data_IF_843335615008
#
_entry.id   IF_843335615008
#
_cell.length_a   1.000
_cell.length_b   1.000
_cell.length_c   1.000
_cell.angle_alpha   90.00
_cell.angle_beta   90.00
_cell.angle_gamma   90.00
#
_symmetry.space_group_name_H-M   'P 1'
#
loop_
_entity.id
_entity.type
_entity.pdbx_description
1 polymer ?
#
# COMPACT_ATOMS: atom_id res chain seq x y z
N UNK A 1 75.42 27.87 -23.88
CA UNK A 1 74.12 27.52 -25.01
C UNK A 1 73.06 27.15 -24.44
N UNK A 2 72.58 26.09 -23.64
CA UNK A 2 72.02 25.55 -23.02
C UNK A 2 70.48 26.56 -22.59
N UNK A 3 71.12 27.52 -21.86
CA UNK A 3 70.42 28.63 -20.89
C UNK A 3 69.48 29.68 -22.64
N UNK A 4 70.29 29.94 -23.44
CA UNK A 4 69.81 30.62 -24.60
C UNK A 4 68.79 29.72 -25.00
N UNK A 5 68.84 28.03 -25.44
CA UNK A 5 68.00 27.03 -25.77
C UNK A 5 66.55 27.54 -24.51
N UNK A 6 67.04 27.18 -23.64
CA UNK A 6 65.93 27.17 -22.54
C UNK A 6 64.73 28.30 -22.51
N UNK A 7 65.90 29.59 -22.69
CA UNK A 7 64.77 30.83 -23.01
C UNK A 7 63.97 31.17 -24.18
N UNK A 8 64.84 30.38 -25.01
CA UNK A 8 64.12 30.15 -26.48
C UNK A 8 62.82 29.41 -26.24
N UNK A 9 62.71 28.35 -25.68
CA UNK A 9 61.58 27.18 -25.54
C UNK A 9 60.49 28.22 -24.57
N UNK A 10 60.97 28.44 -22.97
CA UNK A 10 60.12 28.92 -22.71
C UNK A 10 59.25 30.37 -23.02
N UNK A 11 59.64 31.07 -23.88
CA UNK A 11 58.97 32.62 -24.82
C UNK A 11 58.24 31.45 -25.87
N UNK A 12 58.60 30.69 -26.46
CA UNK A 12 57.36 29.70 -27.29
C UNK A 12 56.47 28.94 -26.56
N UNK A 13 56.97 28.50 -25.67
CA UNK A 13 56.04 27.74 -24.92
C UNK A 13 55.66 27.82 -23.30
N UNK A 14 55.12 28.67 -23.01
CA UNK A 14 54.99 29.70 -22.18
C UNK A 14 54.39 28.51 -21.23
N UNK A 15 53.72 27.15 -21.67
CA UNK A 15 53.10 26.44 -20.67
C UNK A 15 53.94 25.43 -20.29
N UNK A 16 55.08 25.43 -20.81
CA UNK A 16 56.50 24.63 -19.97
C UNK A 16 57.19 25.71 -18.64
N UNK A 17 57.19 26.69 -18.60
CA UNK A 17 57.52 27.70 -17.36
C UNK A 17 57.14 27.43 -16.55
N UNK A 18 55.75 27.60 -16.63
CA UNK A 18 54.52 27.42 -15.52
C UNK A 18 54.24 25.75 -15.04
N UNK A 19 54.51 24.50 -16.04
CA UNK A 19 54.53 23.21 -16.06
C UNK A 19 53.20 23.35 -15.77
N UNK A 20 52.12 23.96 -16.82
CA UNK A 20 50.59 23.60 -17.31
C UNK A 20 50.82 22.96 -18.10
N UNK A 21 51.50 22.02 -18.79
CA UNK A 21 51.36 20.69 -19.97
C UNK A 21 51.35 19.60 -19.27
N UNK A 22 51.73 19.59 -17.97
CA UNK A 22 51.96 18.49 -16.94
C UNK A 22 50.88 18.25 -16.27
N UNK A 23 49.75 17.53 -15.77
CA UNK A 23 48.99 16.96 -14.53
C UNK A 23 49.59 17.30 -13.68
N UNK A 24 48.75 17.70 -12.62
CA UNK A 24 49.19 18.05 -11.74
C UNK A 24 47.95 18.02 -9.95
N UNK A 25 48.93 17.24 -9.47
CA UNK A 25 47.52 16.73 -8.01
C UNK A 25 47.08 17.85 -7.51
N UNK A 26 46.30 18.06 -6.76
CA UNK A 26 45.58 19.29 -6.16
C UNK A 26 44.52 18.88 -5.21
N UNK A 27 44.33 19.32 -3.90
CA UNK A 27 43.12 19.30 -2.71
C UNK A 27 41.69 19.70 -3.01
N UNK A 28 40.93 19.31 -2.58
CA UNK A 28 39.85 20.18 -2.81
C UNK A 28 39.60 20.76 -1.58
N UNK A 29 38.90 21.91 -1.62
CA UNK A 29 38.95 22.78 -0.17
C UNK A 29 37.70 23.48 -0.13
N UNK A 30 37.04 23.22 -1.40
CA UNK A 30 34.97 23.66 -1.11
C UNK A 30 34.73 22.98 -1.98
N UNK A 31 33.27 22.62 -1.93
CA UNK A 31 32.60 23.11 -2.91
C UNK A 31 32.27 24.27 -3.60
N UNK A 32 32.80 24.62 -5.15
CA UNK A 32 32.44 25.74 -4.71
C UNK A 32 30.58 26.27 -5.79
N UNK A 33 29.95 27.14 -5.22
CA UNK A 33 28.68 27.30 -5.62
C UNK A 33 27.73 26.32 -5.86
N UNK A 34 27.22 25.72 -5.15
CA UNK A 34 26.42 24.11 -5.14
C UNK A 34 25.18 24.55 -5.72
N UNK A 35 24.57 24.24 -6.70
CA UNK A 35 23.24 24.81 -7.55
C UNK A 35 22.11 24.59 -6.64
N UNK A 36 21.33 25.55 -6.30
CA UNK A 36 20.01 25.60 -5.46
C UNK A 36 18.83 25.21 -6.68
N UNK A 37 19.12 24.55 -7.83
CA UNK A 37 18.67 24.68 -9.04
C UNK A 37 19.41 24.48 -10.10
N UNK A 38 18.26 23.47 -10.85
CA UNK A 38 18.70 23.30 -12.90
C UNK A 38 19.73 24.68 -13.17
N UNK A 39 20.07 24.50 -14.08
CA UNK A 39 20.83 25.22 -14.64
C UNK A 39 21.81 25.35 -15.99
N UNK A 40 21.91 26.37 -17.19
CA UNK A 40 23.59 25.99 -17.49
C UNK A 40 24.63 25.78 -16.58
N UNK A 41 25.31 24.97 -17.00
CA UNK A 41 26.84 25.11 -16.29
C UNK A 41 27.81 25.30 -17.82
N UNK A 42 28.55 26.92 -17.10
CA UNK A 42 29.58 27.53 -18.23
C UNK A 42 30.54 27.67 -18.00
N UNK A 43 31.50 29.08 -18.22
CA UNK A 43 32.73 28.95 -17.50
C UNK A 43 32.66 30.18 -16.56
N UNK A 44 31.59 31.16 -16.86
CA UNK A 44 31.35 32.07 -15.65
C UNK A 44 30.75 31.78 -14.42
N UNK A 45 29.98 30.53 -14.42
CA UNK A 45 28.92 29.65 -13.39
C UNK A 45 28.90 28.36 -13.69
N UNK A 46 30.06 27.75 -12.87
CA UNK A 46 30.67 26.48 -13.07
C UNK A 46 29.29 25.91 -12.20
N UNK A 47 28.51 25.19 -12.57
CA UNK A 47 27.81 24.12 -11.42
C UNK A 47 27.83 22.97 -10.77
N UNK A 48 29.04 22.48 -11.25
CA UNK A 48 29.40 21.30 -10.85
C UNK A 48 30.93 21.41 -10.72
N UNK A 49 31.71 22.45 -9.90
CA UNK A 49 33.03 22.49 -9.76
C UNK A 49 33.50 22.06 -8.52
N UNK A 50 34.57 22.38 -7.78
CA UNK A 50 35.23 22.52 -6.74
C UNK A 50 36.49 23.58 -6.37
N UNK A 51 36.51 24.33 -5.66
CA UNK A 51 37.60 24.59 -5.52
C UNK A 51 38.70 24.08 -4.96
N UNK A 52 40.05 24.33 -5.43
CA UNK A 52 41.07 23.45 -5.30
C UNK A 52 42.68 24.40 -4.75
N UNK A 53 43.35 23.56 -4.09
CA UNK A 53 44.88 23.70 -3.94
C UNK A 53 45.70 22.75 -4.51
N UNK A 54 46.62 23.66 -5.56
CA UNK A 54 47.71 22.44 -6.18
C UNK A 54 48.51 22.24 -5.21
N UNK A 55 49.01 20.59 -5.16
CA UNK A 55 50.22 20.46 -4.32
C UNK A 55 51.51 20.07 -4.89
N UNK A 56 52.50 20.26 -4.49
CA UNK A 56 53.56 20.10 -4.55
C UNK A 56 54.16 18.40 -4.90
N UNK A 57 55.35 18.36 -5.09
CA UNK A 57 55.98 16.96 -5.55
C UNK A 57 56.04 15.94 -4.14
N UNK A 58 56.19 16.61 -3.13
CA UNK A 58 56.07 16.28 -1.81
C UNK A 58 54.75 16.37 -1.20
N UNK A 59 53.81 16.50 -1.97
CA UNK A 59 52.36 16.26 -1.53
C UNK A 59 51.50 17.30 -0.77
N UNK A 60 52.66 18.88 -0.20
CA UNK A 60 52.26 19.69 0.26
C UNK A 60 51.65 20.70 -0.53
N UNK A 61 50.39 21.57 -0.15
CA UNK A 61 50.32 22.68 -0.74
C UNK A 61 51.44 23.67 -1.36
N UNK A 62 51.20 24.09 -2.33
CA UNK A 62 52.74 25.06 -3.28
C UNK A 62 51.80 26.59 -2.44
N UNK A 63 52.41 27.09 -1.75
CA UNK A 63 52.12 27.86 -1.16
C UNK A 63 52.98 29.52 -2.03
N UNK A 64 53.21 29.25 -3.40
CA UNK A 64 53.44 29.97 -4.31
C UNK A 64 52.25 30.50 -5.24
N UNK A 65 51.31 29.46 -5.08
CA UNK A 65 49.94 29.35 -5.99
C UNK A 65 48.57 29.73 -5.03
N UNK A 66 47.87 30.85 -5.47
CA UNK A 66 46.50 30.82 -4.67
C UNK A 66 45.38 29.32 -5.00
N UNK A 67 44.19 29.17 -4.22
CA UNK A 67 43.20 28.70 -4.67
C UNK A 67 42.51 29.10 -5.64
N UNK A 68 42.74 27.91 -6.35
CA UNK A 68 41.86 28.15 -7.71
C UNK A 68 40.30 27.58 -7.66
N UNK A 69 39.71 28.36 -7.56
CA UNK A 69 37.94 29.06 -7.42
C UNK A 69 37.08 28.31 -8.53
N UNK A 70 36.40 27.38 -8.43
CA UNK A 70 35.36 27.19 -9.38
C UNK A 70 36.14 25.88 -10.86
N UNK A 71 36.61 25.04 -10.17
CA UNK A 71 37.24 24.14 -11.32
C UNK A 71 36.84 22.81 -11.52
N UNK A 72 36.42 22.89 -12.43
CA UNK A 72 34.97 21.90 -13.38
C UNK A 72 35.45 20.55 -12.87
N UNK A 73 34.41 19.67 -12.14
CA UNK A 73 34.66 18.57 -11.96
C UNK A 73 34.65 17.64 -13.33
N UNK A 74 34.94 16.40 -13.40
CA UNK A 74 34.72 15.73 -14.79
C UNK A 74 33.51 14.71 -14.44
N UNK A 75 32.61 14.53 -15.87
CA UNK A 75 31.27 14.08 -15.50
C UNK A 75 31.66 12.20 -16.32
N UNK A 76 31.40 11.35 -15.54
CA UNK A 76 31.28 10.63 -15.76
C UNK A 76 30.50 9.60 -16.98
N UNK A 77 29.38 10.17 -16.43
CA UNK A 77 28.70 9.79 -18.09
C UNK A 77 27.70 11.29 -18.24
N UNK A 78 27.98 12.02 -18.83
CA UNK A 78 27.10 13.51 -19.39
C UNK A 78 26.08 13.60 -20.41
N UNK A 79 25.43 14.57 -20.61
CA UNK A 79 24.58 15.28 -21.28
C UNK A 79 23.33 16.07 -20.52
N UNK A 80 22.35 16.36 -21.19
CA UNK A 80 21.73 17.37 -20.77
C UNK A 80 20.55 16.93 -20.11
N UNK A 81 20.57 17.45 -18.36
CA UNK A 81 19.83 16.74 -17.49
C UNK A 81 20.40 15.55 -16.87
N UNK A 82 21.44 14.53 -17.39
CA UNK A 82 21.70 13.32 -16.92
C UNK A 82 23.22 12.86 -16.84
N UNK A 83 23.32 11.93 -15.55
CA UNK A 83 24.42 11.44 -15.14
C UNK A 83 24.35 11.15 -13.87
N UNK A 84 25.92 10.52 -13.23
CA UNK A 84 26.23 10.40 -11.28
C UNK A 84 26.23 11.85 -11.49
N UNK A 85 25.86 12.29 -10.57
CA UNK A 85 26.55 13.53 -9.44
C UNK A 85 27.13 13.31 -8.33
N UNK A 86 27.73 13.22 -7.87
CA UNK A 86 28.70 13.74 -6.36
C UNK A 86 30.00 14.34 -6.19
N UNK A 87 29.92 15.48 -5.28
CA UNK A 87 30.60 16.25 -4.84
C UNK A 87 32.08 15.20 -3.96
N UNK A 88 33.20 16.12 -4.30
CA UNK A 88 34.04 14.99 -3.67
C UNK A 88 33.80 15.96 -2.08
N UNK A 89 34.53 14.91 -0.93
CA UNK A 89 34.33 15.89 0.18
C UNK A 89 35.56 17.21 0.05
N UNK A 90 35.69 17.56 0.99
CA UNK A 90 37.17 18.10 1.11
C UNK A 90 38.09 17.11 1.99
N UNK A 91 39.11 17.69 1.17
CA UNK A 91 40.66 16.94 1.36
C UNK A 91 40.47 15.72 0.40
N UNK A 92 39.61 15.86 -0.55
CA UNK A 92 40.15 14.57 -1.87
C UNK A 92 41.15 14.95 -2.61
N UNK A 93 42.01 13.69 -3.13
CA UNK A 93 42.73 14.64 -3.99
C UNK A 93 41.84 14.09 -5.12
N UNK A 94 42.69 15.19 -6.39
CA UNK A 94 42.26 15.35 -7.36
C UNK A 94 43.82 15.38 -8.22
N UNK A 95 43.59 14.93 -9.68
CA UNK A 95 44.20 15.34 -10.76
C UNK A 95 43.75 16.79 -11.86
N UNK A 96 44.19 17.74 -11.45
CA UNK A 96 43.89 18.69 -12.54
C UNK A 96 44.98 19.21 -13.66
N UNK A 97 44.42 19.50 -15.04
CA UNK A 97 44.87 19.98 -16.04
C UNK A 97 44.61 20.99 -16.60
N UNK A 98 45.20 21.28 -17.65
CA UNK A 98 44.56 22.84 -17.72
C UNK A 98 44.97 22.92 -19.50
N UNK A 99 44.01 22.85 -20.31
CA UNK A 99 42.91 22.83 -21.48
C UNK A 99 44.19 23.91 -22.42
N UNK A 100 44.90 22.93 -23.48
CA UNK A 100 46.25 23.91 -23.92
C UNK A 100 46.88 24.32 -23.51
N UNK A 101 47.30 23.82 -22.32
CA UNK A 101 48.37 24.46 -21.32
C UNK A 101 47.84 26.11 -20.94
N UNK A 102 46.56 26.15 -21.12
CA UNK A 102 46.44 27.66 -20.91
C UNK A 102 46.11 27.74 -19.52
N UNK A 103 46.68 28.35 -18.72
CA UNK A 103 46.62 28.77 -16.50
C UNK A 103 45.08 29.12 -16.46
N UNK A 104 44.29 29.39 -17.21
CA UNK A 104 42.78 30.27 -17.40
C UNK A 104 41.75 28.82 -17.64
N UNK A 105 42.41 28.24 -17.93
CA UNK A 105 41.15 26.78 -18.53
C UNK A 105 41.65 25.78 -17.69
N UNK A 106 41.73 25.24 -16.37
CA UNK A 106 41.73 24.51 -15.31
C UNK A 106 40.61 23.70 -15.18
N UNK A 107 40.74 22.07 -15.43
CA UNK A 107 39.84 21.33 -15.10
C UNK A 107 40.47 20.22 -13.98
N UNK A 108 39.31 19.62 -13.56
CA UNK A 108 39.58 18.24 -12.98
C UNK A 108 39.54 17.18 -14.30
N UNK A 109 40.62 16.44 -14.01
CA UNK A 109 40.71 15.49 -15.13
C UNK A 109 39.79 13.82 -14.58
N UNK A 110 40.57 14.04 -13.36
CA UNK A 110 40.15 12.52 -12.13
C UNK A 110 40.68 12.73 -10.87
N UNK A 111 39.24 12.39 -10.05
CA UNK A 111 39.29 12.26 -8.44
C UNK A 111 39.85 10.82 -8.40
N UNK A 112 40.75 10.94 -7.12
CA UNK A 112 42.08 9.85 -7.05
C UNK A 112 41.26 9.37 -5.37
N UNK A 113 41.52 7.83 -5.21
CA UNK A 113 40.84 7.22 -4.04
C UNK A 113 41.87 7.56 -2.60
N UNK A 114 43.22 8.13 -2.96
CA UNK A 114 44.11 8.19 -2.11
C UNK A 114 43.81 9.02 -0.76
N UNK A 115 44.09 7.87 0.11
CA UNK A 115 43.26 8.58 1.68
C UNK A 115 41.67 8.45 1.79
N UNK A 116 41.12 8.01 1.13
CA UNK A 116 39.72 8.06 1.28
C UNK A 116 39.31 6.40 2.06
N UNK A 117 38.51 5.94 2.62
CA UNK A 117 37.76 4.94 3.33
C UNK A 117 36.78 4.41 2.01
N UNK A 118 36.82 3.73 0.92
CA UNK A 118 36.50 3.08 0.18
C UNK A 118 35.63 1.90 0.11
N UNK A 119 34.37 1.86 -0.12
CA UNK A 119 33.45 0.64 -0.10
C UNK A 119 34.35 -0.54 0.07
N UNK A 120 33.34 -1.80 0.68
CA UNK A 120 33.92 -3.15 0.28
C UNK A 120 33.27 -3.69 -1.11
N UNK A 121 34.32 -3.55 -1.89
CA UNK A 121 33.53 -4.27 -3.86
C UNK A 121 34.10 -5.22 -3.74
N UNK A 122 34.01 -6.53 -3.49
CA UNK A 122 34.09 -7.63 -4.23
C UNK A 122 34.30 -7.78 -5.61
N UNK A 123 35.29 -9.03 -5.91
CA UNK A 123 35.51 -8.98 -8.12
C UNK A 123 33.93 -9.47 -8.90
N UNK A 124 33.29 -8.56 -9.36
CA UNK A 124 32.56 -8.94 -9.78
C UNK A 124 31.31 -7.97 -9.13
N UNK A 125 31.27 -7.40 -7.95
CA UNK A 125 30.35 -6.75 -7.69
C UNK A 125 30.43 -5.36 -7.84
N UNK A 126 29.66 -4.69 -8.60
CA UNK A 126 29.06 -3.25 -8.40
C UNK A 126 28.34 -2.63 -7.14
N UNK A 127 28.68 -1.54 -6.95
CA UNK A 127 28.11 -0.82 -5.81
C UNK A 127 27.95 1.02 -5.93
N UNK A 128 26.54 1.50 -5.88
CA UNK A 128 26.43 2.53 -5.62
C UNK A 128 26.12 3.05 -4.19
N UNK A 129 27.26 3.71 -3.34
CA UNK A 129 26.31 4.06 -2.13
C UNK A 129 26.85 5.63 -1.74
N UNK A 130 26.20 5.66 -0.53
CA UNK A 130 26.60 6.93 0.09
C UNK A 130 27.21 6.30 1.75
N UNK A 131 26.75 5.30 1.73
CA UNK A 131 27.28 4.42 3.34
C UNK A 131 27.41 3.00 2.84
N UNK A 132 27.71 2.29 3.87
CA UNK A 132 27.19 0.71 4.16
C UNK A 132 26.05 0.54 4.34
N UNK A 133 25.16 1.39 5.21
CA UNK A 133 23.77 1.12 5.46
C UNK A 133 22.56 1.90 3.96
N UNK A 134 23.20 2.09 3.20
CA UNK A 134 22.68 3.43 2.47
C UNK A 134 23.17 3.08 0.96
N UNK A 135 22.90 2.06 0.22
CA UNK A 135 23.41 1.50 -1.18
C UNK A 135 22.71 0.93 -2.19
N UNK A 136 22.58 0.97 -3.49
CA UNK A 136 22.23 -0.40 -4.49
C UNK A 136 23.79 -1.31 -4.90
N UNK A 137 23.16 -2.34 -5.01
CA UNK A 137 24.30 -3.19 -4.88
C UNK A 137 24.08 -4.14 -5.94
N UNK A 138 25.07 -4.89 -6.96
CA UNK A 138 24.61 -5.92 -7.95
C UNK A 138 26.07 -7.06 -7.29
N UNK A 139 25.69 -7.66 -6.88
CA UNK A 139 26.71 -8.70 -6.65
C UNK A 139 27.39 -9.46 -7.89
N UNK A 140 28.51 -10.59 -8.29
CA UNK A 140 29.08 -11.07 -9.32
C UNK A 140 27.92 -12.30 -9.68
N UNK A 141 26.98 -12.61 -9.09
CA UNK A 141 25.77 -13.76 -9.49
C UNK A 141 24.44 -12.96 -10.13
N UNK A 142 24.70 -11.18 -10.00
CA UNK A 142 23.12 -10.59 -10.90
C UNK A 142 22.33 -10.01 -9.85
N UNK A 143 22.45 -10.71 -8.43
CA UNK A 143 21.89 -10.18 -7.49
C UNK A 143 21.36 -8.66 -7.03
N UNK A 144 20.37 -8.16 -7.02
CA UNK A 144 20.13 -6.54 -6.64
C UNK A 144 19.63 -6.22 -5.38
N UNK A 145 20.65 -5.28 -4.48
CA UNK A 145 20.48 -4.87 -3.28
C UNK A 145 19.68 -3.63 -3.35
N UNK A 146 18.67 -3.17 -2.80
CA UNK A 146 18.53 -1.57 -2.61
C UNK A 146 18.17 -1.89 -1.43
N UNK A 147 18.79 -0.73 -0.40
CA UNK A 147 18.85 -0.87 1.01
C UNK A 147 18.92 0.31 1.71
N UNK A 148 18.51 1.13 2.31
CA UNK A 148 18.70 1.96 3.21
C UNK A 148 17.91 2.20 4.73
N UNK A 149 18.77 2.76 6.12
CA UNK A 149 18.20 3.14 7.18
C UNK A 149 16.89 4.25 6.87
N UNK A 150 17.19 5.38 5.93
CA UNK A 150 16.23 6.38 5.61
C UNK A 150 15.25 6.01 4.80
N UNK A 151 14.40 7.09 3.87
CA UNK A 151 13.13 6.93 3.52
C UNK A 151 13.57 6.61 1.57
N UNK A 152 12.74 5.56 1.44
CA UNK A 152 12.52 5.09 0.14
C UNK A 152 10.88 6.39 -0.81
N UNK A 153 11.12 6.61 -1.50
CA UNK A 153 10.44 7.15 -2.10
C UNK A 153 9.86 7.16 -3.54
N UNK A 154 9.12 6.11 -4.40
CA UNK A 154 9.06 6.21 -5.70
C UNK A 154 7.60 6.64 -6.29
N UNK A 155 7.78 7.70 -7.12
CA UNK A 155 7.14 8.67 -7.67
C UNK A 155 7.17 8.20 -9.21
N UNK A 156 5.87 7.67 -9.72
CA UNK A 156 5.75 7.92 -11.30
C UNK A 156 4.50 7.67 -11.64
N UNK A 157 4.14 7.63 -12.68
CA UNK A 157 2.84 7.34 -13.48
C UNK A 157 2.30 6.09 -13.76
N UNK A 158 3.28 5.32 -13.86
CA UNK A 158 2.95 3.77 -14.07
C UNK A 158 4.08 3.25 -13.69
N UNK A 159 3.56 2.22 -13.34
CA UNK A 159 4.66 1.15 -12.09
C UNK A 159 3.85 -0.18 -12.50
N UNK A 160 4.65 -1.49 -13.38
CA UNK A 160 4.87 -2.31 -13.25
C UNK A 160 6.06 -3.17 -12.50
N UNK A 161 5.29 -4.51 -11.93
CA UNK A 161 6.18 -5.26 -11.16
C UNK A 161 5.62 -6.55 -11.39
N UNK A 162 6.96 -7.29 -12.18
CA UNK A 162 6.72 -8.88 -12.41
C UNK A 162 7.54 -9.89 -11.52
N UNK A 163 6.52 -10.38 -10.72
CA UNK A 163 7.89 -12.00 -10.35
C UNK A 163 7.08 -13.46 -10.34
N UNK A 164 7.96 -14.01 -10.52
CA UNK A 164 7.35 -15.64 -9.84
C UNK A 164 6.97 -15.82 -8.38
N UNK A 165 7.91 -14.98 -7.84
CA UNK A 165 7.20 -14.86 -6.00
C UNK A 165 7.72 -13.53 -5.77
N UNK A 166 6.80 -12.81 -5.08
CA UNK A 166 6.95 -11.92 -3.99
C UNK A 166 6.80 -11.77 -2.52
N UNK A 167 7.28 -11.27 -1.57
CA UNK A 167 7.68 -11.55 -0.29
C UNK A 167 7.38 -9.96 0.23
N UNK A 168 6.24 -9.96 0.75
CA UNK A 168 6.52 -8.56 1.73
C UNK A 168 6.17 -8.62 2.99
N UNK A 169 6.60 -7.74 3.98
CA UNK A 169 6.58 -7.63 5.59
C UNK A 169 6.93 -6.21 6.09
N UNK A 170 5.75 -5.72 6.49
CA UNK A 170 6.04 -4.53 6.94
C UNK A 170 4.94 -4.54 8.46
N UNK A 171 5.63 -3.40 8.97
CA UNK A 171 5.32 -3.61 10.31
C UNK A 171 3.73 -2.90 10.42
N UNK A 172 3.56 -2.21 9.34
CA UNK A 172 2.30 -1.00 9.30
C UNK A 172 2.35 -0.87 7.55
N UNK A 173 1.17 -0.82 6.78
CA UNK A 173 1.05 -0.69 5.61
C UNK A 173 -0.42 0.02 5.39
N UNK A 174 -0.20 0.43 4.27
CA UNK A 174 -2.00 1.55 4.03
C UNK A 174 -1.67 1.76 2.87
N UNK A 175 -2.74 0.98 1.64
CA UNK A 175 -3.15 1.77 0.35
C UNK A 175 -4.18 2.54 0.31
N UNK A 176 -3.78 3.43 -0.17
CA UNK A 176 -5.13 4.19 -0.75
C UNK A 176 -4.95 3.94 -2.30
N UNK A 177 -6.51 4.06 -2.48
CA UNK A 177 -6.87 3.80 -4.12
C UNK A 177 -7.83 4.36 -4.42
N UNK A 178 -7.72 5.88 -5.39
CA UNK A 178 -8.44 6.67 -5.73
C UNK A 178 -9.88 6.08 -6.90
N UNK A 179 -9.60 5.08 -7.36
CA UNK A 179 -10.49 4.55 -8.40
C UNK A 179 -10.52 3.38 -7.78
N UNK A 180 -10.05 2.13 -8.80
CA UNK A 180 -10.17 0.97 -9.38
C UNK A 180 -9.04 0.04 -8.42
N UNK A 181 -10.02 -1.09 -7.59
CA UNK A 181 -8.35 -2.54 -6.75
C UNK A 181 -8.84 -3.70 -7.70
N UNK A 182 -8.46 -4.23 -8.14
CA UNK A 182 -9.05 -5.55 -8.66
C UNK A 182 -7.31 -7.15 -8.51
N UNK A 183 -7.99 -7.93 -7.87
CA UNK A 183 -7.24 -8.94 -7.34
C UNK A 183 -7.58 -10.26 -7.84
N UNK A 184 -6.50 -10.96 -8.63
CA UNK A 184 -7.13 -12.16 -9.07
C UNK A 184 -6.65 -13.40 -8.63
N UNK A 185 -6.93 -14.18 -8.31
CA UNK A 185 -6.64 -14.98 -7.79
C UNK A 185 -6.67 -16.78 -7.97
N UNK A 186 -5.62 -16.95 -8.38
CA UNK A 186 -6.01 -18.54 -9.45
C UNK A 186 -5.79 -19.42 -8.06
N UNK A 187 -5.33 -19.28 -7.14
CA UNK A 187 -5.58 -20.43 -6.06
C UNK A 187 -6.50 -19.72 -5.20
N UNK A 188 -5.49 -19.46 -3.62
CA UNK A 188 -6.46 -19.42 -2.73
C UNK A 188 -5.75 -18.01 -2.13
N UNK A 189 -6.82 -17.18 -1.75
CA UNK A 189 -6.65 -15.70 -0.94
C UNK A 189 -6.80 -16.06 0.25
N UNK A 190 -6.13 -15.81 1.23
CA UNK A 190 -5.96 -16.29 2.19
C UNK A 190 -5.84 -14.44 3.60
N UNK A 191 -7.25 -13.95 4.19
CA UNK A 191 -6.86 -12.76 5.05
C UNK A 191 -7.34 -13.22 6.14
N UNK A 192 -6.42 -12.89 6.91
CA UNK A 192 -6.63 -12.75 8.40
C UNK A 192 -6.19 -11.61 9.46
N UNK A 193 -7.00 -11.39 10.44
CA UNK A 193 -6.63 -10.47 11.48
C UNK A 193 -6.80 -10.72 12.78
N UNK A 194 -6.23 -10.47 14.03
CA UNK A 194 -6.24 -10.86 14.82
C UNK A 194 -7.27 -10.02 16.18
N UNK A 195 -7.09 -9.09 15.78
CA UNK A 195 -8.48 -8.23 16.11
C UNK A 195 -9.74 -7.62 15.40
N UNK A 196 -9.77 -7.32 14.46
CA UNK A 196 -10.69 -7.23 13.70
C UNK A 196 -10.49 -7.49 12.20
N UNK A 197 -11.46 -7.68 11.45
CA UNK A 197 -11.91 -7.31 10.08
C UNK A 197 -13.31 -6.62 9.87
N UNK A 198 -12.74 -5.40 9.02
CA UNK A 198 -13.73 -4.44 8.42
C UNK A 198 -13.82 -4.34 7.32
N UNK A 199 -15.19 -4.80 6.53
CA UNK A 199 -15.67 -4.63 5.50
C UNK A 199 -16.62 -3.85 5.13
N UNK A 200 -16.30 -2.94 4.32
CA UNK A 200 -17.19 -1.15 4.63
C UNK A 200 -17.62 -1.05 3.35
N UNK A 201 -19.13 -0.83 2.69
CA UNK A 201 -19.22 -0.25 1.19
C UNK A 201 -20.51 1.00 1.56
N UNK A 202 -20.31 1.89 0.94
CA UNK A 202 -21.34 2.63 0.71
C UNK A 202 -22.24 2.30 -0.20
N UNK A 203 -21.63 1.66 -1.18
CA UNK A 203 -23.19 0.64 -2.16
C UNK A 203 -23.32 -0.24 -1.90
N UNK A 204 -22.90 -1.01 -2.49
CA UNK A 204 -23.29 -3.20 -2.33
C UNK A 204 -22.02 -3.78 -2.12
N UNK A 205 -22.15 -4.93 -1.54
CA UNK A 205 -21.08 -6.14 -1.27
C UNK A 205 -21.77 -7.11 -1.74
N UNK A 206 -21.19 -7.95 -2.84
CA UNK A 206 -21.32 -9.44 -3.55
C UNK A 206 -20.10 -10.42 -2.66
N UNK A 207 -21.14 -11.39 -1.71
CA UNK A 207 -20.24 -12.28 -1.49
C UNK A 207 -20.88 -13.87 -2.06
N UNK A 208 -20.17 -14.60 -3.02
CA UNK A 208 -21.18 -15.93 -3.64
C UNK A 208 -19.45 -16.99 -3.36
N UNK A 209 -19.71 -18.08 -3.60
CA UNK A 209 -18.98 -19.16 -3.55
C UNK A 209 -20.05 -19.93 -4.50
N UNK A 210 -19.08 -21.06 -5.39
CA UNK A 210 -19.14 -21.91 -6.19
C UNK A 210 -20.57 -23.10 -5.60
N UNK A 211 -19.51 -23.70 -4.43
CA UNK A 211 -19.27 -24.63 -3.29
C UNK A 211 -20.03 -24.27 -2.03
N UNK A 212 -19.58 -24.35 -1.10
CA UNK A 212 -19.61 -24.04 0.70
C UNK A 212 -19.17 -22.44 0.51
N UNK A 213 -21.04 -21.94 1.47
CA UNK A 213 -20.12 -20.18 2.10
C UNK A 213 -20.52 -20.57 3.43
N UNK A 214 -19.16 -20.87 4.42
CA UNK A 214 -19.60 -20.79 5.62
C UNK A 214 -19.83 -19.58 6.32
N UNK A 215 -20.36 -19.04 7.10
CA UNK A 215 -20.63 -17.76 7.80
C UNK A 215 -20.97 -18.43 9.89
N UNK A 216 -19.50 -18.09 10.88
CA UNK A 216 -19.90 -18.74 12.07
C UNK A 216 -19.75 -17.41 12.47
N UNK A 217 -20.20 -17.54 13.51
CA UNK A 217 -19.46 -16.32 15.27
C UNK A 217 -19.80 -17.15 16.11
N UNK A 218 -18.88 -17.11 17.27
CA UNK A 218 -18.52 -17.53 18.62
C UNK A 218 -19.01 -17.33 19.73
N UNK A 219 -20.30 -16.37 19.20
CA UNK A 219 -21.32 -15.06 19.99
C UNK A 219 -22.14 -15.51 19.25
N UNK A 220 -22.67 -13.62 19.22
CA UNK A 220 -23.59 -13.25 18.26
C UNK A 220 -23.34 -13.24 16.55
N UNK A 221 -24.44 -13.15 15.69
CA UNK A 221 -24.26 -12.99 14.61
C UNK A 221 -25.23 -12.27 14.49
N UNK A 222 -25.50 -10.56 14.07
CA UNK A 222 -26.77 -9.64 14.26
C UNK A 222 -26.56 -9.38 12.63
N UNK A 223 -27.58 -9.58 12.05
CA UNK A 223 -28.37 -9.39 10.39
C UNK A 223 -29.20 -8.08 10.88
N UNK A 224 -28.98 -6.86 10.37
CA UNK A 224 -30.40 -5.85 10.24
C UNK A 224 -30.01 -5.35 9.01
N UNK A 225 -31.78 -5.49 8.93
CA UNK A 225 -32.29 -4.94 7.05
C UNK A 225 -33.32 -4.16 7.55
N UNK A 226 -32.86 -2.97 6.49
CA UNK A 226 -34.03 -1.93 6.55
C UNK A 226 -35.49 -2.23 5.90
N UNK A 227 -35.45 -3.05 4.89
CA UNK A 227 -36.30 -2.97 4.17
C UNK A 227 -36.61 -4.56 3.68
N UNK A 228 -36.28 -5.55 3.10
CA UNK A 228 -36.38 -6.61 2.88
C UNK A 228 -35.29 -7.93 2.86
N UNK A 229 -35.21 -8.72 3.68
CA UNK A 229 -34.63 -10.13 3.71
C UNK A 229 -35.36 -10.93 2.71
N UNK A 230 -34.68 -11.31 1.57
CA UNK A 230 -34.91 -12.49 1.05
C UNK A 230 -34.01 -14.00 1.02
N UNK A 231 -34.51 -14.77 1.54
CA UNK A 231 -34.16 -16.31 1.52
C UNK A 231 -34.49 -16.90 0.48
N UNK A 232 -34.03 -17.37 0.03
CA UNK A 232 -34.16 -18.76 -1.31
C UNK A 232 -33.69 -19.67 -0.61
N UNK A 233 -34.28 -21.02 -0.68
CA UNK A 233 -33.31 -22.15 0.23
C UNK A 233 -33.56 -22.83 -1.28
N UNK A 234 -33.39 -23.74 -2.13
CA UNK A 234 -33.62 -25.13 -2.95
C UNK A 234 -33.95 -26.03 -2.51
N UNK A 235 -32.75 -26.55 -1.59
CA UNK A 235 -33.16 -27.66 -0.72
C UNK A 235 -33.86 -27.21 0.65
N UNK A 236 -33.66 -28.25 1.86
CA UNK A 236 -33.89 -28.11 3.18
C UNK A 236 -33.53 -26.78 3.67
N UNK A 237 -34.06 -26.32 4.53
CA UNK A 237 -33.95 -25.10 5.42
C UNK A 237 -34.12 -25.83 7.06
N UNK A 238 -32.56 -25.57 7.49
CA UNK A 238 -32.52 -26.54 8.55
C UNK A 238 -32.55 -25.50 9.94
N UNK A 239 -33.01 -25.16 10.74
CA UNK A 239 -32.82 -24.33 11.73
C UNK A 239 -33.05 -24.96 13.09
N UNK A 240 -31.82 -25.27 14.07
CA UNK A 240 -31.75 -26.01 15.28
C UNK A 240 -31.53 -24.25 16.15
N UNK A 241 -32.51 -24.32 16.91
CA UNK A 241 -32.38 -23.20 18.10
C UNK A 241 -32.20 -24.12 19.01
N UNK A 242 -31.50 -24.42 19.96
CA UNK A 242 -31.01 -25.15 21.56
C UNK A 242 -32.70 -23.97 22.16
N UNK A 243 -32.43 -22.69 22.60
CA UNK A 243 -33.69 -22.22 23.30
C UNK A 243 -34.43 -21.93 22.49
N UNK A 244 -35.00 -20.89 22.84
CA UNK A 244 -36.16 -20.07 21.92
C UNK A 244 -36.27 -19.40 20.88
N UNK A 245 -37.00 -19.93 19.85
CA UNK A 245 -37.41 -19.67 18.81
C UNK A 245 -38.38 -18.01 18.70
N UNK A 246 -38.13 -16.98 18.30
CA UNK A 246 -39.20 -16.45 18.46
C UNK A 246 -39.07 -15.44 17.02
N UNK A 247 -40.50 -15.81 16.70
CA UNK A 247 -41.20 -14.85 15.20
C UNK A 247 -42.02 -13.81 15.57
N UNK A 248 -41.54 -12.57 15.50
CA UNK A 248 -42.39 -11.55 16.15
C UNK A 248 -42.44 -10.44 14.61
N UNK A 249 -43.47 -10.19 14.56
CA UNK A 249 -43.83 -9.51 13.47
C UNK A 249 -45.46 -9.02 13.86
N UNK A 250 -46.24 -8.07 13.29
CA UNK A 250 -47.74 -7.84 12.75
C UNK A 250 -48.10 -8.83 12.69
N UNK A 251 -47.92 -9.14 11.65
CA UNK A 251 -48.53 -10.65 10.95
C UNK A 251 -47.50 -11.63 10.69
N UNK A 252 -47.80 -13.09 10.54
CA UNK A 252 -47.27 -13.83 10.33
C UNK A 252 -47.61 -15.32 9.14
N UNK A 253 -46.92 -15.29 9.03
CA UNK A 253 -47.49 -16.48 7.63
C UNK A 253 -46.43 -17.61 7.57
N UNK A 254 -47.17 -18.91 7.97
CA UNK A 254 -46.85 -20.16 7.75
C UNK A 254 -47.33 -21.00 7.37
N UNK A 255 -46.61 -21.07 6.32
CA UNK A 255 -47.19 -22.43 5.08
C UNK A 255 -46.66 -22.10 3.71
N UNK A 256 -47.27 -22.93 2.60
CA UNK A 256 -47.45 -22.21 1.27
C UNK A 256 -48.07 -20.85 0.96
N UNK A 257 -47.88 -20.73 -0.25
CA UNK A 257 -48.50 -19.37 -1.21
C UNK A 257 -49.97 -19.32 -0.97
N UNK A 258 -50.74 -20.63 -0.95
CA UNK A 258 -52.22 -20.53 -0.32
C UNK A 258 -52.99 -20.69 0.75
N UNK A 259 -51.71 -21.55 1.92
CA UNK A 259 -52.35 -21.92 2.90
C UNK A 259 -51.47 -21.25 4.09
N UNK A 260 -52.01 -20.54 5.30
CA UNK A 260 -51.27 -20.12 6.43
C UNK A 260 -51.87 -20.95 7.36
N UNK A 261 -50.66 -21.61 8.40
CA UNK A 261 -51.54 -22.14 9.19
C UNK A 261 -52.32 -21.68 10.51
N UNK A 262 -51.76 -20.14 10.33
CA UNK A 262 -52.87 -19.36 11.63
C UNK A 262 -53.88 -18.76 11.27
N UNK A 263 -54.57 -19.55 10.09
CA UNK A 263 -55.70 -18.90 8.86
C UNK A 263 -56.57 -20.09 9.17
N UNK A 264 -55.90 -21.39 9.10
CA UNK A 264 -56.06 -22.28 9.90
C UNK A 264 -56.93 -22.66 11.09
N UNK A 265 -56.13 -22.57 11.91
CA UNK A 265 -55.77 -22.27 13.43
C UNK A 265 -57.53 -21.33 13.50
N UNK A 266 -57.58 -19.96 12.87
CA UNK A 266 -58.66 -19.22 13.50
C UNK A 266 -59.90 -20.16 12.62
N UNK A 267 -59.69 -20.56 11.68
CA UNK A 267 -61.28 -21.59 11.04
C UNK A 267 -61.66 -22.36 11.88
N UNK A 268 -60.43 -23.44 12.81
CA UNK A 268 -60.72 -24.55 13.38
C UNK A 268 -61.50 -23.58 14.70
N UNK A 269 -60.82 -22.24 15.45
CA UNK A 269 -61.77 -22.19 15.94
C UNK A 269 -63.20 -21.60 16.24
N UNK A 270 -63.36 -20.31 14.84
CA UNK A 270 -64.46 -20.54 14.42
C UNK A 270 -65.24 -21.70 14.24
N UNK A 271 -64.78 -22.61 13.72
CA UNK A 271 -65.89 -23.82 13.57
C UNK A 271 -66.36 -24.70 15.13
N UNK A 272 -65.29 -24.51 16.00
CA UNK A 272 -65.66 -24.55 17.40
C UNK A 272 -66.32 -23.49 18.02
N UNK A 273 -66.60 -22.75 17.76
CA UNK A 273 -67.36 -21.47 18.27
C UNK A 273 -68.85 -21.97 17.73
N UNK A 274 -69.05 -22.45 16.67
CA UNK A 274 -70.32 -22.90 16.04
C UNK A 274 -70.65 -24.02 16.72
N UNK A 275 -70.06 -25.02 16.88
CA UNK A 275 -70.31 -26.51 17.25
C UNK A 275 -70.81 -26.20 19.04
N UNK A 276 -69.89 -25.17 19.68
CA UNK A 276 -70.45 -25.29 20.90
C UNK A 276 -71.65 -24.34 21.01
N UNK A 277 -71.98 -23.45 20.11
CA UNK A 277 -73.37 -22.85 19.95
C UNK A 277 -74.59 -23.22 19.72
N UNK A 278 -74.52 -24.44 18.94
CA UNK A 278 -75.10 -25.39 18.47
C UNK A 278 -75.86 -26.58 19.46
N UNK A 279 -74.73 -26.96 20.09
CA UNK A 279 -75.04 -28.31 21.11
C UNK A 279 -75.77 -26.99 22.27
N UNK A 280 -75.33 -25.81 22.39
CA UNK A 280 -75.73 -24.81 23.53
C UNK A 280 -77.42 -24.79 23.40
N UNK A 281 -77.64 -24.37 22.10
CA UNK A 281 -78.63 -24.36 21.31
C UNK A 281 -79.93 -25.72 21.25
N UNK A 282 -79.26 -26.93 20.94
CA UNK A 282 -80.25 -28.20 20.63
C UNK A 282 -81.01 -27.89 22.30
N UNK A 283 -82.64 -28.76 21.54
CA UNK A 283 -83.38 -29.33 22.91
C UNK A 283 -83.74 -30.98 23.03
N UNK A 284 -84.30 -31.10 23.95
CA UNK A 284 -84.26 -32.69 24.36
C UNK A 284 -85.90 -32.90 24.57
N UNK A 285 -86.29 -33.98 24.53
CA UNK A 285 -87.67 -34.20 24.69
C UNK A 285 -88.42 -34.82 25.88
N UNK A 286 -87.44 -35.83 26.34
CA UNK A 286 -87.90 -36.29 27.94
C UNK A 286 -86.86 -36.45 28.95
N UNK A 287 -87.49 -36.16 29.82
CA UNK A 287 -86.54 -36.35 31.23
C UNK A 287 -85.50 -37.22 31.40
N UNK A 288 -84.46 -37.27 32.42
CA UNK A 288 -83.36 -35.61 32.66
C UNK A 288 -82.96 -35.14 31.37
N UNK A 289 -83.21 -34.07 31.60
CA UNK A 289 -82.69 -33.03 30.10
C UNK A 289 -81.23 -32.76 30.85
N UNK A 290 -80.12 -32.17 29.86
CA UNK A 290 -78.91 -32.15 29.94
C UNK A 290 -79.01 -30.42 30.69
N UNK A 291 -78.07 -30.13 31.50
CA UNK A 291 -78.41 -28.73 32.31
C UNK A 291 -76.93 -27.91 31.95
N UNK A 292 -75.97 -28.26 30.81
CA UNK A 292 -74.95 -28.01 30.35
C UNK A 292 -74.55 -27.29 29.26
N UNK A 293 -75.97 -26.70 28.86
CA UNK A 293 -75.79 -25.76 27.34
C UNK A 293 -75.67 -24.07 28.18
N UNK A 294 -75.18 -24.02 29.25
CA UNK A 294 -74.53 -22.76 29.96
C UNK A 294 -73.48 -22.27 29.76
N UNK A 295 -72.97 -23.85 30.19
CA UNK A 295 -71.18 -24.40 29.70
C UNK A 295 -71.31 -24.31 28.29
N UNK A 296 -71.99 -24.65 27.54
CA UNK A 296 -71.39 -24.71 26.09
C UNK A 296 -71.44 -23.32 25.64
N UNK A 297 -72.03 -22.99 26.07
CA UNK A 297 -72.53 -21.04 25.67
C UNK A 297 -71.27 -20.24 26.48
N UNK A 298 -70.45 -21.12 27.54
CA UNK A 298 -69.41 -20.20 27.86
C UNK A 298 -67.95 -20.54 27.14
N UNK A 299 -68.26 -21.69 26.44
CA UNK A 299 -66.74 -22.67 25.21
C UNK A 299 -66.51 -21.70 24.27
N UNK A 300 -68.03 -21.64 23.95
CA UNK A 300 -68.30 -20.39 22.55
C UNK A 300 -67.55 -19.11 23.06
N UNK A 301 -67.45 -18.62 23.83
CA UNK A 301 -67.51 -17.12 24.65
C UNK A 301 -66.25 -16.92 24.42
N UNK A 302 -64.94 -18.28 25.04
CA UNK A 302 -63.62 -19.03 25.11
C UNK A 302 -63.17 -18.51 23.60
N UNK A 303 -63.42 -19.31 22.90
CA UNK A 303 -63.40 -19.83 21.17
C UNK A 303 -63.37 -18.15 20.93
N UNK A 304 -64.10 -16.92 20.83
CA UNK A 304 -64.64 -15.61 20.19
C UNK A 304 -63.36 -14.54 21.10
N UNK A 305 -62.67 -15.24 22.09
CA UNK A 305 -62.14 -14.52 22.89
C UNK A 305 -60.11 -15.13 22.36
N UNK A 306 -60.42 -16.43 22.05
CA UNK A 306 -58.67 -16.71 21.42
C UNK A 306 -58.82 -16.47 19.70
N UNK A 307 -59.69 -16.22 19.26
CA UNK A 307 -59.89 -15.97 18.02
C UNK A 307 -59.19 -14.27 17.89
N UNK A 308 -59.84 -13.52 18.75
CA UNK A 308 -59.88 -12.03 18.96
C UNK A 308 -58.17 -12.09 19.16
N UNK A 309 -57.85 -12.85 19.77
CA UNK A 309 -56.31 -12.75 20.18
C UNK A 309 -54.88 -13.21 18.49
N UNK A 310 -55.47 -14.23 17.97
CA UNK A 310 -55.01 -14.82 16.67
C UNK A 310 -55.58 -14.28 15.33
N UNK A 311 -56.75 -13.36 15.34
CA UNK A 311 -56.79 -13.26 13.72
C UNK A 311 -55.79 -12.06 13.71
N UNK A 312 -55.57 -11.19 14.34
CA UNK A 312 -54.79 -9.71 14.66
C UNK A 312 -53.41 -10.01 14.28
N UNK A 313 -52.94 -10.93 13.82
CA UNK A 313 -51.32 -11.75 13.56
C UNK A 313 -51.33 -12.98 12.64
N UNK A 314 -52.32 -12.40 12.05
CA UNK A 314 -52.37 -13.84 11.03
C UNK A 314 -51.94 -13.19 9.74
N UNK A 315 -51.42 -13.50 9.02
CA UNK A 315 -50.87 -12.95 8.05
C UNK A 315 -52.41 -13.04 6.61
N UNK A 316 -52.28 -11.73 5.76
CA UNK A 316 -53.30 -12.27 4.87
C UNK A 316 -52.62 -12.75 3.58
#
# INVERSE_FOLDING_TARGET
MEDAIRRSVERQFPELTGGYHLPRFARVVGVADAPAGAGICDDFRPRFAVDIELLGSDGEPDPALPVLAGVPLPMPMGGDEMGFFAFPEEGTQVVVCFAYGLPNKPYIQTILPHGLSLPKVPKGDQVWQHSESAQQRVDADGNWLRQTEGRIRDKSIDREIESLTNAERHQSSTLEIDDHSTESVGGIKTIEALGALKLLSGGSVSVAALDDLHLASGRDLNQVVAQKLNLTVGGALLERIKGARKSVAPTNWIGSESVNVLQVLCDVIDLMIQMNSDIAGHQHASSPVPTNAAIFAGHAGTGTQLSGQLKPITGA
#
